data_IF_814228446468
#
_entry.id   IF_814228446468
#
_cell.length_a   1.000
_cell.length_b   1.000
_cell.length_c   1.000
_cell.angle_alpha   90.00
_cell.angle_beta   90.00
_cell.angle_gamma   90.00
#
_symmetry.space_group_name_H-M   'P 1'
#
loop_
_entity.id
_entity.type
_entity.pdbx_description
1 polymer ?
#
# COMPACT_ATOMS: atom_id res chain seq x y z
N UNK A 1 -31.45 -1.98 -12.19
CA UNK A 1 -30.66 -2.22 -10.42
C UNK A 1 -29.77 -3.31 -11.08
N UNK A 2 -28.62 -2.71 -10.57
CA UNK A 2 -27.76 -4.21 -10.25
C UNK A 2 -28.50 -5.53 -9.22
N UNK A 3 -27.80 -6.66 -10.00
CA UNK A 3 -28.87 -7.90 -9.37
C UNK A 3 -27.51 -7.84 -8.02
N UNK A 4 -28.54 -7.83 -6.71
CA UNK A 4 -27.84 -8.07 -5.04
C UNK A 4 -26.85 -9.12 -5.16
N UNK A 5 -26.62 -10.02 -5.89
CA UNK A 5 -26.15 -10.94 -5.57
C UNK A 5 -24.26 -11.05 -5.82
N UNK A 6 -23.97 -10.41 -6.45
CA UNK A 6 -22.49 -9.83 -6.54
C UNK A 6 -21.79 -9.02 -5.62
N UNK A 7 -22.41 -9.19 -4.18
CA UNK A 7 -21.90 -8.17 -3.18
C UNK A 7 -20.96 -9.25 -2.64
N UNK A 8 -19.96 -9.25 -2.34
CA UNK A 8 -18.90 -10.25 -1.98
C UNK A 8 -19.65 -10.22 -0.21
N UNK A 9 -19.95 -11.16 0.25
CA UNK A 9 -20.41 -11.26 1.92
C UNK A 9 -19.37 -10.66 2.90
N UNK A 10 -18.32 -10.90 2.06
CA UNK A 10 -16.73 -10.28 3.17
C UNK A 10 -16.10 -9.34 2.09
N UNK A 11 -16.11 -8.02 2.58
CA UNK A 11 -15.35 -7.17 1.79
C UNK A 11 -13.59 -7.70 2.40
N UNK A 12 -13.11 -7.92 1.08
CA UNK A 12 -11.92 -7.94 1.13
C UNK A 12 -10.61 -6.84 0.62
N UNK A 13 -9.90 -6.48 1.18
CA UNK A 13 -8.82 -6.25 0.92
C UNK A 13 -7.52 -6.94 0.55
N UNK A 14 -6.93 -5.70 -0.63
CA UNK A 14 -5.89 -7.11 -1.18
C UNK A 14 -6.14 -7.42 -2.49
N UNK A 15 -6.53 -6.46 -3.21
CA UNK A 15 -6.90 -6.13 -4.75
C UNK A 15 -5.43 -6.58 -5.34
N UNK A 16 -4.22 -5.88 -4.73
CA UNK A 16 -2.67 -6.13 -5.15
C UNK A 16 -2.49 -7.94 -4.64
N UNK A 17 -3.09 -8.05 -4.23
CA UNK A 17 -3.31 -10.14 -4.58
C UNK A 17 -3.93 -10.49 -5.19
N UNK A 18 -5.09 -9.82 -5.70
CA UNK A 18 -5.55 -10.57 -6.94
C UNK A 18 -5.11 -10.07 -8.37
N UNK A 19 -4.33 -9.09 -8.55
CA UNK A 19 -3.35 -8.50 -9.28
C UNK A 19 -2.57 -9.77 -9.81
N UNK A 20 -3.19 -10.31 -11.50
CA UNK A 20 -1.53 -11.27 -11.86
C UNK A 20 -0.61 -10.90 -11.65
N UNK A 21 0.07 -11.58 -11.32
CA UNK A 21 1.19 -11.83 -10.25
C UNK A 21 2.31 -11.40 -11.37
N UNK A 22 2.02 -12.13 -12.51
CA UNK A 22 3.33 -12.57 -13.81
C UNK A 22 3.39 -10.54 -14.52
N UNK A 23 2.26 -10.38 -13.89
CA UNK A 23 2.40 -8.81 -14.47
C UNK A 23 3.94 -7.86 -14.14
N UNK A 24 4.62 -6.86 -14.97
CA UNK A 24 5.19 -5.94 -14.13
C UNK A 24 4.50 -5.00 -13.23
N UNK A 25 3.48 -4.37 -13.67
CA UNK A 25 2.50 -3.77 -12.54
C UNK A 25 2.50 -4.69 -11.62
N UNK A 26 2.09 -5.74 -11.59
CA UNK A 26 1.40 -6.75 -9.84
C UNK A 26 2.85 -6.62 -9.22
N UNK A 27 4.04 -6.96 -9.60
CA UNK A 27 5.43 -7.17 -8.96
C UNK A 27 5.62 -5.54 -8.78
N UNK A 28 5.34 -4.72 -9.67
CA UNK A 28 5.92 -3.36 -9.02
C UNK A 28 5.33 -2.68 -7.69
N UNK A 29 4.12 -2.99 -8.11
CA UNK A 29 3.24 -2.51 -6.44
C UNK A 29 3.14 -3.35 -5.44
N UNK A 30 3.22 -4.61 -5.88
CA UNK A 30 3.97 -5.62 -4.61
C UNK A 30 4.91 -4.84 -3.83
N UNK A 31 5.99 -4.81 -4.44
CA UNK A 31 7.71 -4.36 -4.09
C UNK A 31 7.31 -2.51 -3.67
N UNK A 32 6.54 -2.09 -3.70
CA UNK A 32 6.08 -0.48 -3.20
C UNK A 32 5.02 -0.85 -1.98
N UNK A 33 4.51 -1.75 -2.28
CA UNK A 33 3.26 -2.01 -1.25
C UNK A 33 4.04 -2.06 0.07
N UNK A 34 4.90 -3.46 0.34
CA UNK A 34 5.73 -4.09 0.94
C UNK A 34 6.78 -3.12 1.75
N UNK A 35 7.44 -1.96 0.64
CA UNK A 35 8.41 -0.98 1.16
C UNK A 35 7.60 0.18 2.19
N UNK A 36 6.22 0.84 1.45
CA UNK A 36 4.96 1.42 2.48
C UNK A 36 5.02 0.58 3.55
N UNK A 37 4.44 -0.08 4.20
CA UNK A 37 3.99 -1.05 4.73
C UNK A 37 5.40 -1.59 6.03
N UNK A 38 6.38 -1.76 5.56
CA UNK A 38 7.72 -2.04 6.49
C UNK A 38 8.10 -0.22 7.08
N UNK A 39 8.17 0.37 6.50
CA UNK A 39 8.03 1.94 6.59
C UNK A 39 7.36 1.95 8.07
N UNK A 40 5.96 1.41 8.44
CA UNK A 40 4.79 1.63 9.20
C UNK A 40 5.14 0.62 9.94
N UNK A 41 5.89 -0.38 9.89
CA UNK A 41 6.27 -1.48 11.29
C UNK A 41 5.81 -2.84 10.77
N UNK A 42 5.70 -2.65 9.33
CA UNK A 42 5.22 -4.36 8.73
C UNK A 42 3.40 -4.48 8.68
N UNK A 43 2.87 -4.50 7.52
CA UNK A 43 1.96 -5.16 7.11
C UNK A 43 1.10 -5.90 7.93
N UNK A 44 1.85 -6.86 8.51
CA UNK A 44 0.68 -7.97 9.89
C UNK A 44 0.59 -6.61 11.01
N UNK A 45 0.79 -5.47 10.83
CA UNK A 45 0.96 -4.90 12.28
C UNK A 45 -0.01 -3.34 12.10
N UNK A 46 -0.52 -3.19 10.64
CA UNK A 46 -1.31 -2.58 10.82
C UNK A 46 -2.78 -2.40 10.39
N UNK A 47 -3.56 -1.33 11.24
CA UNK A 47 -5.06 -1.74 11.18
C UNK A 47 -5.56 -1.62 10.12
N UNK A 48 -6.61 -1.62 10.15
CA UNK A 48 -7.43 -1.93 8.65
C UNK A 48 -7.39 -0.46 8.21
N UNK A 49 -7.46 0.56 8.96
CA UNK A 49 -7.76 1.82 8.15
C UNK A 49 -6.33 1.97 7.67
N UNK A 50 -5.09 1.28 8.18
CA UNK A 50 -4.28 2.33 8.01
C UNK A 50 -3.34 1.19 6.16
N UNK A 51 -4.16 -0.36 6.73
CA UNK A 51 -3.67 -1.05 5.39
C UNK A 51 -4.26 -0.10 4.09
N UNK A 52 -5.66 -0.25 4.52
CA UNK A 52 -6.80 0.64 3.33
C UNK A 52 -6.27 1.70 2.79
N UNK A 53 -5.43 2.60 3.77
CA UNK A 53 -4.91 4.13 3.21
C UNK A 53 -3.28 4.04 2.29
N UNK A 54 -2.72 2.93 2.74
CA UNK A 54 -1.94 2.44 2.20
C UNK A 54 -1.85 1.63 0.64
N UNK A 55 -2.60 1.10 0.15
CA UNK A 55 -3.38 0.76 -0.74
C UNK A 55 -4.20 1.55 -1.74
N UNK A 56 -4.62 2.68 -1.22
CA UNK A 56 -4.98 3.81 -1.82
C UNK A 56 -3.88 5.09 -1.88
N UNK A 57 -3.23 4.95 -1.36
CA UNK A 57 -1.79 5.91 -1.72
C UNK A 57 -0.78 5.08 -3.17
N UNK A 58 -0.93 3.82 -3.02
CA UNK A 58 -0.43 3.00 -4.50
C UNK A 58 -1.19 3.68 -5.65
N UNK A 59 -2.15 3.10 -5.41
CA UNK A 59 -3.19 3.41 -6.76
C UNK A 59 -3.01 5.20 -6.59
N UNK A 60 -3.10 5.97 -6.24
CA UNK A 60 -2.91 7.60 -6.60
C UNK A 60 -1.59 7.65 -6.89
N UNK A 61 -0.45 7.07 -6.93
CA UNK A 61 1.04 7.35 -7.45
C UNK A 61 1.18 6.58 -8.31
N UNK A 62 0.35 5.71 -8.96
CA UNK A 62 0.20 5.09 -10.49
C UNK A 62 -0.53 5.88 -11.32
N UNK A 63 -1.62 6.56 -10.93
CA UNK A 63 -2.24 7.86 -11.23
C UNK A 63 -1.89 8.98 -11.85
N UNK A 64 -0.93 9.16 -10.93
CA UNK A 64 -0.04 10.32 -11.25
C UNK A 64 1.37 10.05 -12.02
N UNK A 65 1.55 8.94 -12.00
CA UNK A 65 2.67 8.42 -13.04
C UNK A 65 2.06 8.25 -14.24
N UNK A 66 1.10 7.91 -14.45
CA UNK A 66 0.08 8.20 -15.69
C UNK A 66 0.17 8.95 -16.29
N UNK A 67 -0.39 10.14 -15.50
CA UNK A 67 -1.26 11.74 -16.10
C UNK A 67 0.05 11.99 -16.40
N UNK A 68 1.48 12.02 -15.45
CA UNK A 68 2.80 12.41 -15.97
C UNK A 68 3.52 11.99 -17.13
N UNK A 69 3.51 10.52 -17.27
CA UNK A 69 3.53 10.10 -18.69
C UNK A 69 2.76 10.69 -20.18
N UNK A 70 1.26 10.98 -19.97
CA UNK A 70 0.62 11.73 -21.19
C UNK A 70 1.18 12.87 -20.72
N UNK A 71 1.67 13.76 -20.12
CA UNK A 71 2.13 15.25 -20.36
C UNK A 71 3.55 15.07 -21.10
N UNK A 72 4.58 13.85 -20.68
CA UNK A 72 5.76 14.03 -20.93
C UNK A 72 5.30 13.37 -22.76
N UNK A 73 4.82 12.80 -23.16
CA UNK A 73 4.46 12.56 -24.28
C UNK A 73 3.66 13.27 -25.25
N UNK A 74 3.43 14.81 -24.46
CA UNK A 74 2.61 15.78 -25.24
C UNK A 74 1.43 15.53 -26.07
N UNK A 75 0.68 15.07 -24.81
CA UNK A 75 -0.68 14.70 -24.56
C UNK A 75 -1.73 15.69 -23.91
N UNK A 76 -2.99 15.20 -23.94
CA UNK A 76 -3.88 16.30 -23.28
C UNK A 76 -3.78 15.69 -21.77
N UNK A 77 -3.15 17.05 -20.79
CA UNK A 77 -3.20 16.64 -19.36
C UNK A 77 -4.04 17.72 -18.63
N UNK A 78 -4.93 17.24 -17.52
CA UNK A 78 -5.31 18.08 -16.88
C UNK A 78 -5.09 17.91 -15.32
N UNK A 79 -4.27 19.22 -15.67
CA UNK A 79 -3.41 19.89 -14.05
C UNK A 79 -4.52 19.71 -12.92
N UNK A 80 -5.42 20.45 -13.26
CA UNK A 80 -6.45 20.54 -11.88
C UNK A 80 -6.88 18.51 -11.22
N UNK A 81 -7.24 17.92 -11.98
CA UNK A 81 -7.32 16.74 -11.77
C UNK A 81 -5.88 16.05 -11.27
N UNK A 82 -4.52 16.09 -11.67
CA UNK A 82 -3.28 15.64 -11.35
C UNK A 82 -3.09 16.34 -9.61
N UNK A 83 -3.38 17.95 -9.75
CA UNK A 83 -3.37 18.58 -8.18
C UNK A 83 -4.11 17.93 -7.50
N UNK A 84 -4.96 17.51 -7.33
CA UNK A 84 -6.44 17.03 -6.94
C UNK A 84 -5.34 15.17 -6.02
N UNK A 85 -5.10 14.74 -7.15
CA UNK A 85 -4.44 13.13 -7.23
C UNK A 85 -3.27 13.58 -6.10
N UNK A 86 -2.45 14.26 -6.25
CA UNK A 86 -1.26 15.01 -5.44
C UNK A 86 -1.71 15.41 -4.02
N UNK A 87 -2.78 16.41 -3.84
CA UNK A 87 -2.95 16.43 -2.36
C UNK A 87 -3.65 15.81 -1.68
N UNK A 88 -4.63 14.45 -2.07
CA UNK A 88 -5.31 13.36 -1.67
C UNK A 88 -3.65 12.53 -1.24
N UNK A 89 -2.96 12.00 -1.89
CA UNK A 89 -1.44 11.34 -1.96
C UNK A 89 -0.92 11.42 -0.93
N UNK A 90 -1.03 13.37 -0.83
CA UNK A 90 -0.18 14.01 0.24
C UNK A 90 -1.09 13.58 1.80
N UNK A 91 -2.13 13.66 1.71
CA UNK A 91 -3.43 13.90 2.72
C UNK A 91 -3.43 12.54 3.32
N UNK A 92 -3.13 11.61 2.64
CA UNK A 92 -2.98 10.31 2.90
C UNK A 92 -2.15 9.54 3.47
N UNK A 93 -0.41 10.11 3.00
CA UNK A 93 0.44 9.88 3.62
C UNK A 93 1.01 10.83 4.76
N UNK A 94 0.95 11.80 4.85
CA UNK A 94 0.31 12.39 6.55
C UNK A 94 -0.64 12.04 7.54
N UNK A 95 -1.34 11.26 7.16
CA UNK A 95 -2.45 10.19 8.46
C UNK A 95 -1.43 8.96 8.25
N UNK A 96 -1.16 8.19 7.32
CA UNK A 96 -0.24 6.71 7.75
C UNK A 96 1.72 7.92 8.41
N UNK A 97 1.85 8.88 8.31
CA UNK A 97 2.96 9.57 8.78
C UNK A 97 2.83 9.14 10.73
N UNK A 98 3.90 8.51 10.92
CA UNK A 98 4.69 8.60 11.23
C UNK A 98 4.66 8.73 13.18
N UNK A 99 3.76 7.91 13.49
CA UNK A 99 4.72 7.27 15.10
C UNK A 99 5.32 6.15 14.27
N UNK A 100 6.83 6.51 13.91
CA UNK A 100 7.91 5.55 13.92
C UNK A 100 7.36 4.62 15.10
N UNK A 101 7.15 3.92 14.78
CA UNK A 101 6.59 2.54 16.02
C UNK A 101 7.84 1.45 15.45
N UNK A 102 9.16 1.72 16.46
CA UNK A 102 9.77 0.66 16.32
C UNK A 102 9.45 -0.84 16.11
N UNK A 103 9.75 -1.78 15.18
CA UNK A 103 9.88 -3.12 15.41
C UNK A 103 10.14 -3.47 16.70
N UNK A 104 9.33 -4.10 17.78
CA UNK A 104 9.38 -4.93 18.93
C UNK A 104 10.32 -5.99 18.39
N UNK A 105 11.74 -5.98 18.76
CA UNK A 105 12.62 -6.77 18.12
C UNK A 105 12.98 -7.85 19.42
N UNK A 106 13.10 -9.01 19.65
CA UNK A 106 13.08 -9.94 20.85
C UNK A 106 14.10 -9.16 20.92
N UNK A 107 14.04 -9.35 22.45
CA UNK A 107 15.29 -8.88 23.22
C UNK A 107 16.57 -10.21 22.72
N UNK A 108 17.84 -9.99 23.06
CA UNK A 108 18.49 -11.45 23.03
C UNK A 108 18.80 -12.54 23.99
N UNK A 109 17.59 -11.83 24.87
CA UNK A 109 17.19 -13.26 25.69
C UNK A 109 16.34 -14.33 25.33
N UNK A 110 15.21 -13.21 24.68
CA UNK A 110 14.22 -13.98 23.84
C UNK A 110 14.21 -15.05 22.78
N UNK A 111 15.40 -14.21 21.72
CA UNK A 111 16.12 -14.83 20.66
C UNK A 111 16.91 -16.43 21.04
N UNK A 112 17.75 -15.80 22.35
CA UNK A 112 18.52 -17.12 22.86
C UNK A 112 17.74 -18.19 23.51
N UNK A 113 16.56 -17.99 24.39
CA UNK A 113 15.65 -18.90 24.79
C UNK A 113 15.12 -19.48 22.91
N UNK A 114 14.42 -18.94 22.39
CA UNK A 114 13.59 -19.42 21.23
C UNK A 114 14.75 -20.93 20.38
N UNK A 115 15.96 -20.30 20.05
CA UNK A 115 17.08 -21.11 19.58
C UNK A 115 17.75 -22.47 20.93
N UNK A 116 17.84 -21.86 22.08
CA UNK A 116 18.27 -22.94 23.01
C UNK A 116 17.45 -23.63 23.56
N UNK A 117 16.11 -23.72 23.03
CA UNK A 117 14.86 -24.95 23.23
C UNK A 117 15.02 -26.19 22.45
N UNK A 118 16.08 -25.90 21.52
CA UNK A 118 16.11 -27.07 20.47
C UNK A 118 16.91 -28.11 20.82
N UNK A 119 17.79 -28.30 22.40
CA UNK A 119 19.28 -29.34 22.34
C UNK A 119 17.98 -29.87 23.66
#
# INVERSE_FOLDING_TARGET
MPKQSDIPSKFNHGWLQDLDSRTALARELRERYKALTDDLGGADRLSYAQASLAERALWLERFLVLQEQELANGREFDASRWVQACNSLQGILTKLRLERKAKEVPSLGEYLKAKGGNQ
#
